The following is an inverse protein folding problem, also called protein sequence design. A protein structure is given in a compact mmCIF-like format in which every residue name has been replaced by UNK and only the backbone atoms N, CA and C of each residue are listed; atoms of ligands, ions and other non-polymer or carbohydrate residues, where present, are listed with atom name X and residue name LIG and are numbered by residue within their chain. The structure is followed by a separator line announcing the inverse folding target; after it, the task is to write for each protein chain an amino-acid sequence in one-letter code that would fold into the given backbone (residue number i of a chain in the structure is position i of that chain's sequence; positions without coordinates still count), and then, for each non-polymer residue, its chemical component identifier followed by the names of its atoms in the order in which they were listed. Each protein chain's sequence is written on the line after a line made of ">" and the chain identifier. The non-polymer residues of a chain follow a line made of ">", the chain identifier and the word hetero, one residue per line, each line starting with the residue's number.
data_IF_833571841359
#
_entry.id   IF_833571841359
#
_cell.length_a   1.000
_cell.length_b   1.000
_cell.length_c   1.000
_cell.angle_alpha   90.00
_cell.angle_beta   90.00
_cell.angle_gamma   90.00
#
_symmetry.space_group_name_H-M   'P 1'
#
loop_
_entity.id
_entity.type
_entity.pdbx_description
1 polymer ?
#
# COMPACT_ATOMS: atom_id res chain seq x y z
N UNK A 1 -5.41 8.56 -8.83
CA UNK A 1 -6.17 9.24 -8.26
C UNK A 1 -6.49 10.37 -8.88
N UNK A 2 -5.67 11.16 -9.39
CA UNK A 2 -6.45 12.38 -9.84
C UNK A 2 -7.43 12.33 -10.90
N UNK A 3 -7.29 11.38 -11.95
CA UNK A 3 -8.89 10.75 -12.61
C UNK A 3 -9.81 10.53 -11.82
N UNK A 4 -10.15 10.55 -10.83
CA UNK A 4 -11.37 10.12 -10.25
C UNK A 4 -12.50 10.51 -10.24
N UNK A 5 -13.50 10.09 -11.09
CA UNK A 5 -14.50 11.26 -11.16
C UNK A 5 -14.38 12.36 -12.31
N UNK A 6 -13.08 12.38 -12.88
CA UNK A 6 -12.98 13.25 -13.93
C UNK A 6 -13.38 12.84 -15.17
N UNK A 7 -13.55 11.60 -15.37
CA UNK A 7 -13.57 10.92 -16.96
C UNK A 7 -14.49 9.80 -16.97
N UNK A 8 -15.90 10.24 -17.73
CA UNK A 8 -17.17 9.28 -17.56
C UNK A 8 -16.56 7.79 -17.83
N UNK A 9 -16.84 6.72 -17.18
CA UNK A 9 -16.72 5.98 -18.18
C UNK A 9 -15.28 5.36 -17.38
N UNK A 10 -14.21 5.94 -16.70
CA UNK A 10 -13.18 5.76 -16.29
C UNK A 10 -13.07 5.38 -14.64
N UNK A 11 -13.33 4.10 -14.00
CA UNK A 11 -13.72 3.85 -12.72
C UNK A 11 -12.18 3.56 -11.94
N UNK A 12 -12.13 4.55 -10.96
CA UNK A 12 -10.57 4.85 -10.55
C UNK A 12 -10.75 4.72 -8.82
N UNK A 13 -10.29 3.53 -8.48
CA UNK A 13 -10.29 3.67 -6.38
C UNK A 13 -8.69 2.80 -5.92
N UNK A 14 -9.01 3.40 -4.93
CA UNK A 14 -7.49 3.05 -4.11
C UNK A 14 -8.17 1.23 -3.55
N UNK A 15 -7.47 0.68 -3.79
CA UNK A 15 -7.56 -0.87 -2.98
C UNK A 15 -7.50 -1.01 -1.61
N UNK A 16 -7.22 0.21 -0.97
CA UNK A 16 -6.82 0.33 0.78
C UNK A 16 -6.68 1.34 0.83
N UNK A 17 -6.48 1.83 2.41
CA UNK A 17 -6.15 3.04 2.57
C UNK A 17 -4.56 3.15 3.43
N UNK A 18 -3.56 2.07 2.67
CA UNK A 18 -2.50 1.72 3.08
C UNK A 18 -1.55 2.46 2.58
N UNK A 19 -0.34 3.43 2.77
CA UNK A 19 0.68 4.29 2.50
C UNK A 19 1.16 3.34 1.32
N UNK A 20 1.11 3.42 -0.01
CA UNK A 20 1.85 2.66 -1.09
C UNK A 20 0.89 1.74 -1.58
N UNK A 21 0.09 1.33 -1.84
CA UNK A 21 -0.64 0.49 -2.11
C UNK A 21 -1.37 0.72 -3.64
N UNK A 22 -1.74 -0.09 -4.33
CA UNK A 22 -1.56 0.33 -5.77
C UNK A 22 -3.26 0.61 -6.19
N UNK A 23 -3.51 1.45 -7.26
CA UNK A 23 -4.87 1.91 -7.33
C UNK A 23 -5.44 1.05 -8.52
N UNK A 24 -6.57 0.90 -8.30
CA UNK A 24 -7.52 -0.31 -9.58
C UNK A 24 -8.16 1.03 -10.50
N UNK A 25 -6.99 1.08 -11.60
CA UNK A 25 -8.02 1.40 -12.76
C UNK A 25 -8.72 0.65 -13.22
N UNK A 26 -10.25 1.08 -13.88
CA UNK A 26 -11.02 0.36 -14.60
C UNK A 26 -11.45 1.50 -15.87
N UNK A 27 -11.83 0.74 -17.28
CA UNK A 27 -12.34 1.11 -18.66
C UNK A 27 -13.63 0.76 -18.82
N UNK A 28 -14.75 1.38 -18.51
CA UNK A 28 -15.80 0.85 -19.40
C UNK A 28 -16.39 -0.77 -18.48
N UNK A 29 -15.96 -0.79 -17.02
CA UNK A 29 -16.21 -1.84 -16.45
C UNK A 29 -15.65 -2.87 -16.22
N UNK A 30 -15.86 -4.18 -15.58
CA UNK A 30 -15.43 -5.71 -16.16
C UNK A 30 -15.41 -5.80 -17.36
N UNK A 31 -14.38 -5.88 -18.36
CA UNK A 31 -14.48 -6.64 -19.73
C UNK A 31 -13.95 -8.13 -19.90
N UNK A 32 -13.47 -8.55 -18.90
CA UNK A 32 -13.25 -10.07 -18.73
C UNK A 32 -13.30 -10.72 -17.43
N UNK A 33 -13.44 -12.30 -17.15
CA UNK A 33 -13.52 -12.29 -15.64
C UNK A 33 -12.32 -12.99 -15.34
N UNK A 34 -11.16 -12.22 -15.66
CA UNK A 34 -9.70 -12.38 -14.84
C UNK A 34 -9.13 -11.12 -15.03
N UNK A 35 -7.77 -10.79 -15.22
CA UNK A 35 -6.87 -9.76 -15.26
C UNK A 35 -7.29 -8.56 -16.21
N UNK A 36 -8.13 -7.36 -15.75
CA UNK A 36 -8.50 -6.30 -16.05
C UNK A 36 -7.81 -4.98 -16.22
N UNK A 37 -6.37 -4.89 -15.47
CA UNK A 37 -5.68 -3.72 -15.54
C UNK A 37 -5.59 -3.62 -17.03
N UNK A 38 -5.44 -2.05 -17.74
CA UNK A 38 -5.22 -1.16 -18.66
C UNK A 38 -3.69 -1.73 -19.08
N UNK A 39 -3.81 -0.84 -19.78
CA UNK A 39 -2.40 -0.60 -20.32
C UNK A 39 -2.41 0.76 -20.53
N UNK A 40 -0.76 1.22 -19.56
CA UNK A 40 -0.13 2.40 -19.48
C UNK A 40 0.99 2.55 -20.59
N UNK A 41 0.52 3.23 -21.45
CA UNK A 41 1.91 3.47 -22.82
C UNK A 41 2.36 5.10 -22.58
N UNK A 42 3.74 4.93 -21.39
CA UNK A 42 4.58 6.41 -20.97
C UNK A 42 5.35 6.65 -22.00
N UNK A 43 5.54 7.71 -23.06
CA UNK A 43 6.28 8.44 -24.03
C UNK A 43 6.80 7.20 -25.25
N UNK A 44 5.08 6.47 -25.18
CA UNK A 44 5.63 5.56 -26.29
C UNK A 44 5.96 3.99 -25.36
N UNK A 45 6.28 3.90 -24.48
CA UNK A 45 6.91 2.44 -23.72
C UNK A 45 5.91 2.09 -23.10
N UNK A 46 5.22 1.06 -23.22
CA UNK A 46 4.15 -0.03 -22.62
C UNK A 46 4.43 -0.41 -20.96
N UNK A 47 3.64 -0.22 -20.17
CA UNK A 47 3.47 -0.35 -18.83
C UNK A 47 2.31 -0.91 -18.21
N UNK A 48 2.63 -2.11 -17.86
CA UNK A 48 1.36 -2.19 -16.15
C UNK A 48 1.22 -1.34 -15.23
N UNK A 49 2.58 -0.96 -14.65
CA UNK A 49 2.79 -0.46 -13.24
C UNK A 49 2.37 0.98 -13.66
N UNK A 50 2.22 1.97 -13.09
CA UNK A 50 2.30 3.57 -13.10
C UNK A 50 2.82 4.02 -11.42
N UNK A 51 2.90 3.01 -10.59
CA UNK A 51 3.24 3.41 -9.11
C UNK A 51 4.84 3.54 -8.84
N UNK A 52 5.93 4.18 -9.86
CA UNK A 52 7.11 4.84 -10.20
C UNK A 52 6.75 5.98 -10.62
N UNK A 53 5.60 6.45 -11.40
CA UNK A 53 5.80 7.47 -11.94
C UNK A 53 5.20 8.74 -10.90
N UNK A 54 5.82 10.00 -11.33
CA UNK A 54 5.46 10.90 -10.02
C UNK A 54 4.83 12.02 -11.12
N UNK A 55 3.66 12.42 -10.43
CA UNK A 55 2.65 13.30 -10.75
C UNK A 55 3.33 14.27 -11.54
N UNK A 56 3.99 15.03 -11.18
CA UNK A 56 4.20 16.70 -11.53
C UNK A 56 5.27 16.59 -12.52
N UNK A 57 5.70 15.42 -13.16
CA UNK A 57 6.37 15.01 -14.61
C UNK A 57 5.22 14.72 -15.31
N UNK A 58 4.21 14.87 -14.83
CA UNK A 58 2.97 14.29 -15.89
C UNK A 58 2.45 15.50 -17.10
N UNK A 59 2.58 15.89 -18.15
CA UNK A 59 2.14 16.96 -18.79
C UNK A 59 0.66 16.67 -19.33
N UNK A 60 0.66 15.64 -19.63
CA UNK A 60 -0.93 15.28 -20.16
C UNK A 60 -1.28 13.54 -20.24
N UNK A 61 -2.11 13.44 -19.80
CA UNK A 61 -2.96 12.15 -19.72
C UNK A 61 -4.01 11.96 -20.41
N UNK A 62 -4.18 10.92 -21.45
CA UNK A 62 -5.14 10.57 -22.68
C UNK A 62 -5.75 8.97 -22.36
N UNK A 63 -6.89 9.07 -22.36
CA UNK A 63 -7.78 7.60 -22.31
C UNK A 63 -8.49 7.51 -23.42
N UNK A 64 -7.94 6.30 -24.13
CA UNK A 64 -8.26 5.86 -25.13
C UNK A 64 -9.22 4.75 -24.71
N UNK A 65 -10.37 4.84 -24.83
CA UNK A 65 -11.68 3.93 -24.24
C UNK A 65 -12.30 3.40 -25.36
N UNK A 66 -12.04 3.13 -26.72
CA UNK A 66 -12.80 2.64 -27.62
C UNK A 66 -11.87 1.56 -28.32
N UNK A 67 -11.77 0.02 -28.66
CA UNK A 67 -11.16 -0.85 -29.32
C UNK A 67 -10.46 -0.07 -30.35
N UNK A 68 -11.11 0.59 -31.12
CA UNK A 68 -10.68 1.09 -32.16
C UNK A 68 -9.34 1.63 -32.18
N UNK A 69 -9.46 2.77 -31.00
CA UNK A 69 -8.38 3.82 -30.69
C UNK A 69 -7.18 2.95 -30.28
N UNK A 70 -7.69 1.75 -29.40
CA UNK A 70 -6.77 1.04 -28.82
C UNK A 70 -5.58 0.29 -29.87
N UNK A 71 -6.13 -0.35 -30.84
CA UNK A 71 -6.35 -0.88 -32.10
C UNK A 71 -4.81 -1.10 -31.93
N UNK A 72 -3.87 0.40 -32.21
CA UNK A 72 -2.29 0.41 -32.70
C UNK A 72 -1.67 0.01 -31.61
N UNK A 73 -2.09 -0.50 -30.33
CA UNK A 73 -1.21 -1.09 -29.09
C UNK A 73 -1.42 -2.59 -28.89
N UNK A 74 -2.30 -2.64 -30.20
CA UNK A 74 -2.76 -4.52 -29.67
C UNK A 74 -3.75 -5.01 -29.14
N UNK A 75 -3.37 -6.15 -28.79
CA UNK A 75 -4.37 -7.63 -28.23
C UNK A 75 -4.01 -6.80 -26.09
N UNK A 76 -2.57 -6.54 -25.96
CA UNK A 76 -2.46 -5.43 -24.88
C UNK A 76 -3.21 -4.19 -23.78
N UNK A 77 -4.20 -3.74 -25.03
CA UNK A 77 -5.31 -2.63 -25.58
C UNK A 77 -6.76 -3.62 -24.79
N UNK A 78 -6.94 -4.56 -24.70
CA UNK A 78 -8.48 -5.02 -25.17
C UNK A 78 -8.85 -4.20 -23.63
N UNK A 79 -8.25 -4.17 -22.57
CA UNK A 79 -9.06 -3.30 -21.35
C UNK A 79 -8.99 -1.81 -21.47
N UNK A 80 -8.36 -1.09 -22.40
CA UNK A 80 -8.30 0.08 -22.78
C UNK A 80 -7.00 0.80 -22.28
N UNK A 81 -6.69 1.82 -22.79
CA UNK A 81 -5.55 2.40 -22.89
C UNK A 81 -5.37 3.84 -21.95
N UNK A 82 -4.28 4.06 -21.31
CA UNK A 82 -3.76 5.46 -20.76
C UNK A 82 -2.96 5.86 -21.34
N UNK A 83 -2.85 6.45 -22.40
CA UNK A 83 -1.30 7.76 -22.86
C UNK A 83 -1.08 8.34 -21.75
N UNK A 84 0.35 8.31 -21.19
CA UNK A 84 1.15 9.25 -20.26
C UNK A 84 2.09 10.17 -21.79
N UNK A 85 2.08 11.15 -21.73
CA UNK A 85 2.77 12.44 -22.02
C UNK A 85 4.32 13.01 -21.03
N UNK A 86 5.30 12.86 -20.85
CA UNK A 86 5.62 13.25 -20.15
C UNK A 86 6.84 14.75 -20.09
N UNK A 87 7.08 15.71 -19.40
CA UNK A 87 7.11 17.00 -19.77
C UNK A 87 8.55 17.21 -20.11
N UNK A 88 8.98 17.17 -21.41
CA UNK A 88 10.12 17.17 -21.99
C UNK A 88 11.01 18.44 -21.54
N UNK A 89 12.15 18.78 -22.17
CA UNK A 89 13.28 19.55 -22.63
C UNK A 89 12.35 21.00 -23.11
N UNK A 90 12.84 22.26 -22.51
CA UNK A 90 12.14 23.09 -23.86
C UNK A 90 13.22 24.24 -23.76
N UNK A 91 12.77 24.78 -25.60
CA UNK A 91 13.81 25.80 -25.68
C UNK A 91 13.99 26.81 -25.19
N UNK A 92 14.96 27.21 -25.05
CA UNK A 92 15.03 28.76 -24.07
C UNK A 92 16.22 28.48 -23.04
N UNK A 93 15.78 29.81 -22.49
CA UNK A 93 16.94 29.54 -20.94
C UNK A 93 16.43 28.60 -20.00
N UNK A 94 17.26 27.93 -19.07
CA UNK A 94 16.90 27.10 -17.77
C UNK A 94 15.69 27.65 -16.91
N UNK A 95 14.42 26.61 -16.77
CA UNK A 95 13.85 27.19 -15.97
C UNK A 95 13.90 25.94 -14.77
N UNK A 96 14.09 26.82 -13.47
CA UNK A 96 13.96 25.74 -12.47
C UNK A 96 12.66 26.03 -11.43
N UNK A 97 11.87 24.75 -11.82
CA UNK A 97 10.54 24.33 -10.67
C UNK A 97 11.16 23.46 -9.79
N UNK A 98 10.77 24.24 -8.30
CA UNK A 98 10.58 23.79 -7.16
C UNK A 98 9.05 23.15 -6.32
N UNK A 99 8.72 22.41 -5.99
CA UNK A 99 7.57 22.19 -5.23
C UNK A 99 7.75 21.13 -4.20
N UNK A 100 6.97 21.91 -2.71
CA UNK A 100 7.06 21.12 -1.96
C UNK A 100 5.51 20.96 -0.83
N UNK A 101 5.21 19.87 -0.81
CA UNK A 101 4.12 19.59 -0.26
C UNK A 101 4.28 19.03 0.89
N UNK A 102 3.21 19.51 1.97
CA UNK A 102 2.89 18.31 3.71
C UNK A 102 1.73 18.37 3.31
N UNK A 103 1.44 17.10 3.99
CA UNK A 103 0.06 16.61 4.15
C UNK A 103 -0.24 15.99 5.66
N UNK A 104 -1.22 16.05 6.28
CA UNK A 104 -1.88 15.37 7.30
C UNK A 104 -3.04 14.24 7.14
N UNK A 105 -3.00 12.94 7.54
CA UNK A 105 -4.01 12.36 7.05
C UNK A 105 -4.72 11.62 8.74
N UNK A 106 -5.83 11.48 8.48
CA UNK A 106 -6.49 11.15 9.68
C UNK A 106 -7.94 9.80 9.36
N UNK A 107 -8.02 8.85 10.19
CA UNK A 107 -9.01 8.14 10.26
C UNK A 107 -10.43 8.60 9.85
N UNK A 108 -11.17 8.87 9.27
CA UNK A 108 -12.54 9.63 9.07
C UNK A 108 -14.13 8.42 8.70
N UNK A 109 -14.88 8.22 9.35
CA UNK A 109 -16.31 7.41 8.94
C UNK A 109 -15.73 6.26 9.68
N UNK A 110 -15.43 6.10 11.05
CA UNK A 110 -15.02 5.49 11.91
C UNK A 110 -16.59 4.85 12.50
N UNK A 111 -16.81 3.81 12.60
CA UNK A 111 -17.85 3.46 13.80
C UNK A 111 -17.91 3.75 14.99
N UNK A 112 -18.88 4.09 16.00
CA UNK A 112 -19.31 4.24 17.37
C UNK A 112 -18.82 2.82 17.83
N UNK A 113 -18.06 2.80 18.31
CA UNK A 113 -18.24 1.17 18.99
C UNK A 113 -18.84 1.08 20.68
N UNK A 114 -18.93 -0.31 21.31
CA UNK A 114 -19.44 -0.12 22.47
C UNK A 114 -18.22 0.37 23.57
N UNK A 115 -18.17 0.88 24.86
CA UNK A 115 -17.70 0.89 25.68
C UNK A 115 -17.74 -0.55 26.58
N UNK A 116 -17.36 -0.91 27.34
CA UNK A 116 -16.97 -1.67 28.70
C UNK A 116 -18.42 -1.94 29.11
N UNK A 117 -18.66 -0.83 30.05
CA UNK A 117 -20.53 -0.79 29.99
C UNK A 117 -21.33 -1.15 29.54
N UNK A 118 -21.35 -0.81 28.31
CA UNK A 118 -22.38 -1.49 27.24
C UNK A 118 -21.85 -2.56 26.45
N UNK A 119 -20.74 -3.12 26.58
CA UNK A 119 -20.26 -4.63 26.22
C UNK A 119 -20.90 -5.40 27.31
N UNK A 120 -20.43 -5.30 28.14
CA UNK A 120 -20.84 -6.18 29.08
C UNK A 120 -22.76 -6.30 29.19
N UNK A 121 -23.47 -5.10 28.99
CA UNK A 121 -24.76 -5.51 29.29
C UNK A 121 -25.19 -6.06 27.74
N UNK A 122 -24.76 -5.69 27.07
CA UNK A 122 -25.26 -6.80 25.46
C UNK A 122 -24.77 -8.02 25.60
N UNK A 123 -23.79 -8.56 26.35
CA UNK A 123 -23.37 -9.68 26.57
C UNK A 123 -24.17 -10.47 27.54
N UNK A 124 -24.29 -9.67 29.11
CA UNK A 124 -25.12 -10.03 29.51
C UNK A 124 -27.12 -10.34 28.82
N UNK A 125 -27.56 -9.09 28.36
CA UNK A 125 -28.66 -9.95 27.56
C UNK A 125 -28.70 -10.76 26.71
N UNK A 126 -27.61 -10.85 25.64
CA UNK A 126 -27.34 -12.08 24.70
C UNK A 126 -27.87 -13.30 25.72
N UNK A 127 -26.79 -13.35 27.00
CA UNK A 127 -26.69 -14.68 27.75
C UNK A 127 -28.05 -15.47 28.33
N UNK A 128 -28.74 -13.99 28.83
CA UNK A 128 -29.94 -14.49 29.16
C UNK A 128 -30.95 -14.79 27.88
N UNK A 129 -30.62 -14.65 27.05
CA UNK A 129 -31.58 -14.42 25.79
C UNK A 129 -31.00 -16.43 25.04
N UNK A 130 -30.62 -16.62 25.19
CA UNK A 130 -29.68 -17.86 24.77
C UNK A 130 -30.52 -19.35 25.86
N UNK A 131 -30.81 -20.09 24.91
CA UNK A 131 -31.68 -21.43 25.19
C UNK A 131 -31.15 -21.91 26.17
N UNK A 132 -31.76 -22.51 27.46
CA UNK A 132 -31.27 -23.17 28.74
C UNK A 132 -30.67 -22.39 29.58
N UNK A 133 -30.53 -21.20 29.39
CA UNK A 133 -30.53 -20.10 30.81
C UNK A 133 -31.53 -19.87 31.27
N UNK A 134 -31.70 -20.24 32.42
CA UNK A 134 -32.47 -19.66 33.26
C UNK A 134 -32.79 -18.34 33.38
N UNK A 135 -33.62 -17.41 33.17
CA UNK A 135 -34.41 -15.89 33.34
C UNK A 135 -33.53 -15.35 34.83
N UNK A 136 -33.69 -15.96 35.73
CA UNK A 136 -33.20 -15.19 36.76
C UNK A 136 -31.48 -15.69 37.28
N UNK A 137 -30.75 -16.40 36.42
CA UNK A 137 -29.92 -16.76 36.73
C UNK A 137 -28.68 -15.60 36.88
N UNK A 138 -28.02 -15.59 37.45
CA UNK A 138 -26.39 -14.51 37.44
C UNK A 138 -25.69 -15.23 36.28
N UNK A 139 -25.67 -14.22 35.44
CA UNK A 139 -24.52 -14.53 34.51
C UNK A 139 -23.38 -14.31 34.31
N UNK A 140 -22.69 -15.10 34.53
CA UNK A 140 -20.64 -14.54 33.83
C UNK A 140 -20.61 -13.26 33.72
N UNK A 141 -21.31 -12.11 33.07
CA UNK A 141 -20.78 -10.86 32.64
C UNK A 141 -21.55 -9.91 33.49
N UNK A 142 -22.40 -9.89 34.79
CA UNK A 142 -23.02 -9.63 35.41
C UNK A 142 -21.89 -9.73 36.84
N UNK A 143 -21.24 -11.14 37.05
CA UNK A 143 -20.11 -11.01 37.80
C UNK A 143 -18.61 -10.72 37.42
N UNK A 144 -18.71 -10.47 36.29
CA UNK A 144 -17.59 -9.57 35.56
C UNK A 144 -17.41 -8.14 35.68
N UNK A 145 -18.61 -7.64 36.19
CA UNK A 145 -18.60 -6.20 36.32
C UNK A 145 -18.04 -5.75 37.76
N UNK A 146 -18.18 -6.70 38.49
CA UNK A 146 -17.36 -6.40 39.87
C UNK A 146 -15.94 -6.83 39.68
N UNK A 147 -15.16 -7.02 38.89
CA UNK A 147 -13.91 -6.92 38.63
C UNK A 147 -13.14 -5.91 38.89
N UNK A 148 -12.29 -5.60 39.11
CA UNK A 148 -11.07 -4.75 39.75
C UNK A 148 -9.77 -4.33 38.61
N UNK A 149 -10.20 -5.40 36.91
CA UNK A 149 -9.37 -5.29 36.17
C UNK A 149 -9.31 -5.18 34.59
N UNK A 150 -10.87 -4.92 34.70
CA UNK A 150 -11.20 -4.47 34.04
C UNK A 150 -11.00 -3.25 32.90
N UNK A 151 -10.31 -2.92 31.53
CA UNK A 151 -10.32 -1.84 30.99
C UNK A 151 -11.69 -1.16 30.24
N UNK A 152 -11.28 -0.16 29.96
CA UNK A 152 -12.59 0.69 28.85
C UNK A 152 -11.90 1.39 27.65
N UNK A 153 -10.94 0.09 27.00
CA UNK A 153 -10.79 0.63 26.01
C UNK A 153 -11.09 0.78 24.60
N UNK A 154 -10.80 1.67 24.00
CA UNK A 154 -11.19 2.21 22.47
C UNK A 154 -10.24 1.56 21.33
N UNK A 155 -10.22 0.67 20.92
CA UNK A 155 -9.29 0.00 19.91
C UNK A 155 -9.06 0.58 18.79
N UNK A 156 -10.17 1.76 18.50
CA UNK A 156 -10.33 2.10 17.23
C UNK A 156 -9.38 3.75 17.28
N UNK A 157 -9.44 4.06 18.64
CA UNK A 157 -8.55 5.29 18.84
C UNK A 157 -6.87 4.73 19.35
N UNK A 158 -6.73 3.84 19.97
CA UNK A 158 -5.86 3.06 20.00
C UNK A 158 -4.78 2.57 18.72
N UNK A 159 -5.34 2.14 17.79
CA UNK A 159 -4.69 1.81 16.35
C UNK A 159 -4.75 2.64 15.97
N UNK A 160 -5.20 4.06 15.40
CA UNK A 160 -5.26 5.07 14.58
C UNK A 160 -4.41 6.60 15.10
N UNK A 161 -3.47 6.53 14.41
CA UNK A 161 -2.85 7.88 15.04
C UNK A 161 -3.18 9.06 13.49
N UNK A 162 -2.58 10.52 13.89
CA UNK A 162 -2.82 11.45 12.94
C UNK A 162 -1.05 11.11 11.61
N UNK A 163 -1.25 10.37 10.35
CA UNK A 163 -0.30 10.30 9.63
C UNK A 163 0.30 11.54 8.78
N UNK A 164 1.72 11.40 8.37
CA UNK A 164 2.31 12.75 7.78
C UNK A 164 2.61 12.17 6.42
N UNK A 165 2.44 13.14 5.90
CA UNK A 165 3.13 13.00 3.88
C UNK A 165 3.68 14.11 3.84
N UNK A 166 4.99 14.30 3.27
CA UNK A 166 5.77 15.25 2.77
C UNK A 166 5.92 14.30 1.45
N UNK A 167 6.33 15.52 0.23
CA UNK A 167 6.50 15.61 -0.99
C UNK A 167 7.35 16.89 -1.45
N UNK A 168 8.83 16.45 -1.88
CA UNK A 168 9.51 17.86 -2.48
C UNK A 168 10.13 16.93 -3.54
N UNK A 169 10.16 18.23 -4.67
CA UNK A 169 9.81 17.69 -6.17
C UNK A 169 11.09 18.35 -6.56
N UNK A 170 12.26 18.95 -7.50
CA UNK A 170 12.93 20.42 -7.87
C UNK A 170 12.99 19.15 -9.61
N UNK A 171 12.54 19.81 -11.01
CA UNK A 171 13.02 19.79 -11.69
C UNK A 171 13.67 20.98 -12.39
N UNK A 172 14.74 20.80 -13.70
CA UNK A 172 15.32 22.13 -14.46
C UNK A 172 14.86 21.52 -15.90
N UNK A 173 14.19 22.14 -16.83
CA UNK A 173 14.80 22.48 -18.29
C UNK A 173 14.90 23.58 -18.74
N UNK A 174 15.17 22.98 -20.03
CA UNK A 174 16.02 24.48 -20.68
C UNK A 174 16.71 23.67 -22.12
N UNK A 175 17.57 24.60 -23.07
CA UNK A 175 18.34 24.03 -24.07
C UNK A 175 18.05 24.96 -25.34
N UNK A 176 19.08 24.42 -26.20
CA UNK A 176 19.33 25.48 -27.00
C UNK A 176 17.96 25.02 -28.32
N UNK A 177 18.53 25.12 -29.38
CA UNK A 177 18.04 24.77 -30.76
C UNK A 177 18.14 23.36 -31.19
N UNK A 178 19.57 23.08 -30.79
CA UNK A 178 19.85 21.64 -30.90
C UNK A 178 19.84 20.78 -29.97
N UNK A 179 20.19 21.39 -28.66
CA UNK A 179 20.17 20.66 -27.96
C UNK A 179 18.78 21.02 -26.78
N UNK A 180 18.06 20.12 -26.11
CA UNK A 180 16.95 20.65 -25.07
C UNK A 180 17.12 19.43 -24.16
N UNK A 181 16.51 19.64 -22.84
CA UNK A 181 16.81 18.46 -21.49
C UNK A 181 16.12 18.87 -20.74
N UNK A 182 15.56 17.99 -19.83
CA UNK A 182 15.20 18.05 -18.73
C UNK A 182 15.40 17.05 -17.43
N UNK A 183 15.86 17.61 -16.14
CA UNK A 183 16.15 16.63 -15.53
C UNK A 183 15.74 16.88 -13.85
N UNK A 184 14.72 15.99 -13.42
CA UNK A 184 13.68 16.10 -12.66
C UNK A 184 13.80 15.09 -11.17
N UNK A 185 13.98 15.46 -9.93
CA UNK A 185 14.27 14.82 -8.89
C UNK A 185 12.86 14.62 -8.08
N UNK A 186 12.90 13.66 -7.57
CA UNK A 186 11.75 14.30 -6.58
C UNK A 186 11.49 12.80 -5.13
N UNK A 187 11.51 13.03 -3.86
CA UNK A 187 11.15 12.42 -2.75
C UNK A 187 9.73 12.48 -2.16
N UNK A 188 9.09 11.63 -2.07
CA UNK A 188 7.76 11.35 -1.59
C UNK A 188 7.86 10.71 -0.31
N UNK A 189 7.27 11.01 0.75
CA UNK A 189 7.47 10.16 2.09
C UNK A 189 6.20 10.44 3.09
N UNK A 190 5.46 9.10 3.09
CA UNK A 190 4.04 8.82 3.80
C UNK A 190 4.60 8.18 4.81
N UNK A 191 4.19 8.44 6.44
CA UNK A 191 3.74 7.48 7.66
C UNK A 191 2.50 7.92 7.45
N UNK A 192 2.40 6.24 7.77
CA UNK A 192 0.71 6.06 7.85
C UNK A 192 -0.39 6.64 9.23
N UNK A 193 -1.57 5.43 8.94
CA UNK A 193 -2.38 6.49 10.58
C UNK A 193 -2.56 5.01 11.31
N UNK A 194 -1.39 4.04 10.99
CA UNK A 194 -1.53 3.28 12.17
C UNK A 194 -0.24 3.27 12.97
N UNK A 195 -0.88 3.05 14.08
CA UNK A 195 0.59 3.37 15.62
C UNK A 195 1.65 2.84 15.48
N UNK A 196 2.57 2.75 15.74
CA UNK A 196 4.10 2.25 15.91
C UNK A 196 4.71 2.37 14.70
N UNK A 197 4.50 3.26 13.86
CA UNK A 197 5.07 3.60 12.73
C UNK A 197 5.78 2.48 11.82
N UNK A 198 4.93 1.66 11.42
CA UNK A 198 5.10 0.13 10.74
C UNK A 198 4.06 0.29 9.40
N UNK A 199 3.97 1.45 8.94
CA UNK A 199 2.77 1.52 7.68
C UNK A 199 3.23 2.50 7.26
N UNK A 200 4.48 2.70 6.60
CA UNK A 200 5.20 3.68 6.28
C UNK A 200 5.43 3.56 4.64
N UNK A 201 5.77 4.72 3.81
CA UNK A 201 5.95 4.54 2.70
C UNK A 201 7.23 5.64 2.22
N UNK A 202 8.15 5.17 1.09
CA UNK A 202 8.84 6.41 0.58
C UNK A 202 9.54 5.81 -0.76
N UNK A 203 9.44 6.68 -1.60
CA UNK A 203 10.05 7.02 -2.69
C UNK A 203 10.32 7.82 -3.51
N UNK A 204 11.84 7.39 -3.46
CA UNK A 204 12.80 8.50 -4.31
C UNK A 204 12.15 8.05 -6.22
N UNK A 205 12.56 9.11 -6.66
CA UNK A 205 12.12 9.28 -8.46
C UNK A 205 13.43 10.33 -9.02
N UNK A 206 14.04 9.45 -9.36
CA UNK A 206 15.25 10.60 -10.86
C UNK A 206 14.97 10.43 -12.19
N UNK A 207 14.68 11.34 -13.10
CA UNK A 207 14.29 11.25 -14.30
C UNK A 207 15.21 12.15 -14.73
N UNK A 208 15.61 12.11 -16.68
CA UNK A 208 16.50 12.73 -17.64
C UNK A 208 15.86 12.56 -19.23
N UNK A 209 15.55 13.63 -19.28
CA UNK A 209 15.28 13.51 -20.71
C UNK A 209 16.27 14.63 -21.73
N UNK A 210 16.20 13.83 -22.77
CA UNK A 210 17.44 14.42 -23.31
C UNK A 210 17.01 14.24 -25.12
N UNK A 211 16.75 15.61 -25.52
CA UNK A 211 16.52 15.06 -27.22
C UNK A 211 17.61 16.57 -27.72
N UNK A 212 18.23 15.29 -29.22
CA UNK A 212 19.21 16.38 -29.52
C UNK A 212 18.77 16.29 -31.22
N UNK A 213 19.19 17.20 -31.58
CA UNK A 213 19.15 17.46 -33.23
C UNK A 213 20.29 17.00 -33.89
N UNK A 214 21.16 16.49 -34.05
CA UNK A 214 22.45 15.93 -34.20
C UNK A 214 22.89 16.92 -35.63
N UNK A 215 21.98 16.72 -36.34
CA UNK A 215 21.54 17.38 -37.74
C UNK A 215 20.35 18.01 -38.11
N UNK A 216 19.95 18.68 -39.09
CA UNK A 216 18.49 19.26 -39.80
C UNK A 216 17.86 17.80 -39.67
N UNK A 217 18.29 16.65 -40.18
CA UNK A 217 17.66 15.62 -40.27
C UNK A 217 18.07 14.50 -39.81
N UNK A 218 18.76 14.37 -38.76
CA UNK A 218 18.84 13.45 -37.53
C UNK A 218 18.99 14.05 -36.16
N UNK A 219 18.17 13.66 -35.75
CA UNK A 219 18.15 13.55 -34.18
C UNK A 219 17.57 12.54 -32.92
N UNK A 220 18.81 12.69 -32.08
CA UNK A 220 18.47 11.50 -31.16
C UNK A 220 17.55 11.89 -29.65
N UNK A 221 16.81 10.97 -29.24
CA UNK A 221 16.62 11.57 -27.74
C UNK A 221 16.46 10.14 -26.64
N UNK A 222 16.25 10.55 -25.55
CA UNK A 222 16.61 9.37 -24.46
C UNK A 222 15.26 10.27 -23.53
N UNK A 223 14.50 9.32 -22.85
CA UNK A 223 14.10 9.57 -21.91
C UNK A 223 14.27 8.00 -20.61
N UNK A 224 14.82 8.72 -19.33
CA UNK A 224 15.45 7.62 -18.60
C UNK A 224 14.39 8.55 -17.70
N UNK A 225 14.00 6.89 -16.10
CA UNK A 225 13.36 7.33 -15.37
C UNK A 225 13.87 6.11 -14.54
N UNK A 226 14.09 6.46 -13.26
CA UNK A 226 14.90 5.45 -12.06
C UNK A 226 13.71 5.40 -11.09
N UNK A 227 13.50 4.61 -10.64
CA UNK A 227 12.58 5.12 -9.11
C UNK A 227 13.22 3.67 -7.96
N UNK A 228 13.16 4.35 -6.86
CA UNK A 228 13.38 3.16 -5.68
C UNK A 228 12.49 3.69 -4.61
N UNK A 229 11.55 2.51 -4.48
CA UNK A 229 10.47 2.68 -3.04
C UNK A 229 10.95 1.57 -2.19
N UNK A 230 10.13 1.98 -0.86
CA UNK A 230 10.16 1.25 -0.08
C UNK A 230 8.72 1.03 0.41
N UNK A 231 8.58 0.12 1.01
CA UNK A 231 7.14 -0.01 1.93
C UNK A 231 7.41 -0.68 3.53
N UNK A 232 6.75 -0.29 4.24
CA UNK A 232 6.23 -1.00 5.27
C UNK A 232 4.58 -1.36 4.91
N UNK A 233 4.76 -2.84 5.01
CA UNK A 233 3.46 -3.37 4.60
C UNK A 233 2.64 -3.63 5.65
N UNK A 234 1.56 -2.97 6.24
CA UNK A 234 0.80 -3.41 7.13
C UNK A 234 -0.39 -4.52 6.32
N UNK A 235 -1.01 -5.34 6.95
CA UNK A 235 -2.36 -5.86 6.74
C UNK A 235 -3.09 -5.29 6.89
N UNK A 236 -3.90 -4.55 6.02
CA UNK A 236 -4.85 -3.55 5.36
C UNK A 236 -6.36 -4.17 5.26
N UNK A 237 -6.25 -5.52 4.88
CA UNK A 237 -7.64 -6.01 4.60
C UNK A 237 -7.34 -7.88 5.29
N UNK A 238 -8.60 -8.58 4.95
CA UNK A 238 -8.91 -9.97 5.06
C UNK A 238 -8.36 -9.93 6.80
N UNK A 239 -8.52 -11.65 6.75
CA UNK A 239 -8.78 -12.54 8.25
C UNK A 239 -7.36 -12.63 9.15
N UNK A 240 -5.86 -12.51 7.96
CA UNK A 240 -4.99 -13.01 9.05
C UNK A 240 -3.60 -12.05 7.91
N UNK A 241 -3.14 -11.02 9.06
CA UNK A 241 -3.13 -10.78 10.23
C UNK A 241 -4.30 -9.64 10.39
N UNK A 242 -5.14 -9.01 9.77
CA UNK A 242 -5.94 -8.74 9.82
C UNK A 242 -6.01 -7.57 11.12
N UNK A 243 -5.57 -6.70 11.10
CA UNK A 243 -5.04 -5.61 12.13
C UNK A 243 -6.68 -4.60 12.38
N UNK A 244 -7.13 -3.86 11.13
CA UNK A 244 -8.53 -3.52 11.10
C UNK A 244 -10.04 -4.10 12.11
N UNK A 245 -9.19 -5.53 11.53
CA UNK A 245 -10.96 -6.34 12.34
C UNK A 245 -10.67 -6.80 13.57
N UNK A 246 -9.24 -6.91 13.81
CA UNK A 246 -9.24 -7.21 15.20
C UNK A 246 -9.42 -5.55 16.42
N UNK A 247 -9.68 -4.67 16.24
CA UNK A 247 -9.66 -3.50 16.19
C UNK A 247 -11.76 -3.52 16.50
N UNK A 248 -11.93 -4.04 15.27
CA UNK A 248 -13.42 -3.90 15.54
C UNK A 248 -14.09 -5.18 16.37
N UNK A 249 -13.46 -6.37 16.44
CA UNK A 249 -13.87 -7.02 17.06
C UNK A 249 -13.32 -7.40 18.63
N UNK A 250 -12.44 -6.65 19.23
CA UNK A 250 -12.00 -7.27 20.18
C UNK A 250 -12.28 -6.22 21.71
N UNK A 251 -12.86 -7.15 22.74
CA UNK A 251 -13.69 -6.74 23.67
C UNK A 251 -12.93 -5.41 24.38
N UNK A 252 -14.31 -4.00 24.80
CA UNK A 252 -13.19 -3.16 25.09
C UNK A 252 -12.97 -3.27 26.76
N UNK A 253 -13.11 -4.48 27.41
CA UNK A 253 -13.05 -4.22 28.67
C UNK A 253 -11.22 -5.07 28.76
N UNK A 254 -10.56 -5.21 27.44
CA UNK A 254 -9.24 -5.79 27.64
C UNK A 254 -8.42 -4.83 27.58
N UNK A 255 -7.43 -4.29 28.27
CA UNK A 255 -6.01 -3.70 28.46
C UNK A 255 -5.51 -3.45 27.40
N UNK A 256 -4.79 -2.51 26.55
CA UNK A 256 -4.14 -2.59 25.89
C UNK A 256 -2.60 -3.37 25.72
N UNK A 257 -2.21 -3.18 27.36
CA UNK A 257 -1.07 -3.82 28.23
C UNK A 257 -1.66 -4.45 29.33
N UNK A 258 -0.94 -5.81 29.72
CA UNK A 258 -0.91 -6.10 30.82
C UNK A 258 -0.38 -5.76 31.63
N UNK A 259 -0.98 -5.50 32.85
CA UNK A 259 -0.85 -5.18 34.39
C UNK A 259 1.21 -5.68 34.41
N UNK A 260 1.81 -5.27 35.32
CA UNK A 260 3.47 -5.76 35.51
C UNK A 260 3.17 -6.84 36.66
N UNK A 261 1.66 -6.94 36.99
CA UNK A 261 1.60 -8.01 38.02
C UNK A 261 0.83 -9.08 37.93
N UNK A 262 -0.13 -9.03 36.07
CA UNK A 262 -0.15 -10.04 35.32
C UNK A 262 1.04 -11.09 35.51
N UNK A 263 0.36 -12.22 35.95
CA UNK A 263 1.38 -13.72 36.09
C UNK A 263 1.67 -13.93 34.58
N UNK A 264 0.92 -13.34 33.60
CA UNK A 264 1.82 -13.58 32.67
C UNK A 264 2.19 -12.63 31.55
N UNK A 265 2.35 -11.68 32.21
CA UNK A 265 3.37 -10.80 32.07
C UNK A 265 5.05 -10.85 31.77
N UNK A 266 5.15 -10.34 30.40
CA UNK A 266 6.81 -10.06 30.26
C UNK A 266 7.52 -9.03 29.49
N UNK A 267 8.77 -8.34 29.51
CA UNK A 267 8.63 -7.00 29.40
C UNK A 267 9.10 -7.33 27.40
N UNK A 268 9.07 -8.61 27.06
CA UNK A 268 9.47 -8.82 25.79
C UNK A 268 7.95 -9.04 24.88
N UNK A 269 6.83 -9.31 25.62
CA UNK A 269 5.58 -9.35 25.53
C UNK A 269 4.52 -8.55 26.52
N UNK A 270 4.49 -7.39 26.32
CA UNK A 270 3.65 -6.47 27.40
C UNK A 270 2.36 -6.43 27.04
N UNK A 271 1.79 -6.53 25.89
CA UNK A 271 0.88 -6.78 25.29
C UNK A 271 -0.74 -7.65 25.74
N UNK A 272 -1.56 -7.04 25.99
CA UNK A 272 -2.55 -8.13 26.37
C UNK A 272 -3.47 -8.82 25.17
N UNK A 273 -2.99 -10.34 24.98
CA UNK A 273 -3.51 -11.04 24.03
C UNK A 273 -4.83 -11.65 24.03
N UNK A 274 -4.60 -12.49 25.15
CA UNK A 274 -5.81 -13.39 25.17
C UNK A 274 -6.41 -12.81 26.70
N UNK A 275 -7.77 -13.31 26.96
CA UNK A 275 -8.62 -12.80 28.20
C UNK A 275 -8.13 -12.59 29.81
N UNK A 276 -8.78 -12.89 30.46
CA UNK A 276 -8.35 -13.11 32.03
C UNK A 276 -7.58 -14.56 32.28
N UNK A 277 -6.54 -14.44 32.64
CA UNK A 277 -5.92 -15.83 32.92
C UNK A 277 -6.97 -16.44 34.26
N UNK A 278 -7.23 -17.56 34.24
CA UNK A 278 -7.80 -18.07 35.04
C UNK A 278 -6.69 -19.11 36.21
N UNK A 279 -5.71 -19.38 35.26
CA UNK A 279 -4.34 -20.39 36.16
C UNK A 279 -4.52 -22.01 35.17
N UNK A 280 -3.14 -22.20 35.76
CA UNK A 280 -2.28 -23.12 34.56
C UNK A 280 -3.54 -24.57 34.48
N UNK A 281 -4.48 -24.79 35.14
CA UNK A 281 -6.13 -25.76 34.88
C UNK A 281 -7.27 -24.74 34.02
N UNK A 282 -7.25 -24.01 34.39
CA UNK A 282 -8.24 -23.56 33.94
C UNK A 282 -8.12 -22.65 32.68
N UNK A 283 -6.88 -22.13 32.04
CA UNK A 283 -6.60 -21.40 31.13
C UNK A 283 -7.19 -19.77 30.80
N UNK A 284 -7.54 -19.57 30.05
CA UNK A 284 -7.97 -18.60 29.91
C UNK A 284 -9.72 -18.18 29.89
N UNK A 285 -10.05 -16.88 30.68
CA UNK A 285 -11.62 -16.84 30.64
C UNK A 285 -12.63 -16.79 29.11
N UNK A 286 -13.23 -17.84 28.95
CA UNK A 286 -13.63 -18.10 27.52
C UNK A 286 -14.95 -17.59 27.73
N UNK A 287 -15.71 -16.61 28.22
CA UNK A 287 -16.70 -15.91 28.02
C UNK A 287 -16.35 -14.35 27.36
N UNK A 288 -15.42 -13.85 27.12
CA UNK A 288 -14.54 -12.79 26.15
C UNK A 288 -13.97 -13.32 25.04
N UNK A 289 -14.29 -13.05 24.08
CA UNK A 289 -13.82 -13.20 22.88
C UNK A 289 -12.06 -13.17 22.32
N UNK A 290 -11.88 -14.56 22.22
CA UNK A 290 -10.31 -14.59 21.44
C UNK A 290 -10.03 -14.13 20.07
N UNK A 291 -9.78 -12.28 20.32
CA UNK A 291 -9.12 -11.66 19.39
C UNK A 291 -7.85 -11.75 19.79
N UNK A 292 -7.03 -11.29 18.58
CA UNK A 292 -5.71 -10.87 18.94
C UNK A 292 -5.55 -9.70 19.29
N UNK A 293 -4.61 -9.00 19.69
CA UNK A 293 -4.21 -7.24 20.09
C UNK A 293 -3.51 -6.76 18.94
N UNK A 294 -4.27 -6.11 18.05
CA UNK A 294 -4.24 -5.13 17.06
C UNK A 294 -2.72 -4.68 16.97
N UNK A 295 -2.58 -3.93 17.81
CA UNK A 295 -1.51 -3.37 18.72
C UNK A 295 -0.20 -3.76 18.55
N UNK A 296 -0.55 -5.44 19.10
CA UNK A 296 0.95 -6.44 19.14
C UNK A 296 0.93 -6.77 17.71
N UNK A 297 0.02 -7.15 17.08
CA UNK A 297 0.33 -7.50 15.19
C UNK A 297 0.59 -6.66 14.73
N UNK A 298 0.63 -5.30 15.11
CA UNK A 298 1.21 -3.82 14.28
C UNK A 298 2.73 -4.24 14.78
N UNK A 299 3.19 -4.03 16.24
CA UNK A 299 4.38 -4.24 16.59
C UNK A 299 5.56 -5.19 16.19
N UNK A 300 4.64 -6.75 16.31
CA UNK A 300 5.71 -7.83 16.33
C UNK A 300 5.78 -8.49 14.36
N UNK A 301 4.98 -7.63 13.75
CA UNK A 301 5.26 -7.46 12.14
C UNK A 301 5.83 -6.61 11.54
N UNK A 302 6.83 -6.88 10.79
CA UNK A 302 7.95 -5.88 10.02
C UNK A 302 7.86 -6.34 8.53
N UNK A 303 7.12 -5.83 7.35
CA UNK A 303 6.94 -6.66 6.07
C UNK A 303 7.59 -5.16 5.27
N UNK A 304 9.14 -5.37 5.00
CA UNK A 304 9.90 -4.31 4.30
C UNK A 304 10.20 -4.94 2.64
N UNK A 305 9.18 -4.27 2.11
CA UNK A 305 9.24 -4.27 0.66
C UNK A 305 9.81 -3.37 -0.06
N UNK A 306 11.39 -3.38 -1.21
CA UNK A 306 11.54 -2.45 -1.55
C UNK A 306 11.84 -2.94 -3.53
N UNK A 307 11.33 -2.00 -3.95
CA UNK A 307 11.21 -1.97 -5.74
C UNK A 307 11.86 -0.97 -6.34
N UNK A 308 12.94 -1.33 -7.15
CA UNK A 308 13.44 -0.49 -7.68
C UNK A 308 13.26 -0.48 -9.37
N UNK A 309 13.09 0.27 -10.26
CA UNK A 309 12.77 0.06 -11.63
C UNK A 309 13.19 1.44 -12.27
N UNK A 310 13.52 0.97 -13.54
CA UNK A 310 14.31 1.34 -14.58
C UNK A 310 13.16 1.30 -15.33
N UNK A 311 12.52 2.70 -15.72
CA UNK A 311 12.12 2.76 -17.28
C UNK A 311 12.14 3.84 -18.32
N UNK A 312 12.63 3.75 -18.89
CA UNK A 312 12.67 4.96 -20.30
C UNK A 312 12.87 3.91 -21.78
N UNK A 313 13.18 4.95 -22.64
CA UNK A 313 13.56 4.59 -24.06
C UNK A 313 14.49 5.24 -25.12
N UNK A 314 15.33 4.84 -25.61
CA UNK A 314 16.22 5.57 -26.74
C UNK A 314 15.50 5.21 -27.98
N UNK A 315 15.53 6.44 -28.48
CA UNK A 315 15.09 6.66 -30.13
C UNK A 315 15.95 7.58 -30.62
N UNK A 316 16.13 7.34 -32.01
CA UNK A 316 16.85 7.78 -32.87
C UNK A 316 15.43 7.83 -34.33
N UNK A 317 15.22 9.57 -35.05
CA UNK A 317 14.85 10.41 -35.70
C UNK A 317 16.05 9.97 -36.97
N UNK A 318 15.49 9.58 -38.19
CA UNK A 318 15.99 10.38 -39.47
C UNK A 318 14.99 10.56 -40.73
N UNK A 319 15.25 11.64 -41.39
CA UNK A 319 14.55 12.32 -42.46
C UNK A 319 15.20 12.02 -43.27
N UNK A 320 14.54 11.46 -44.30
CA UNK A 320 15.11 10.84 -45.98
C UNK A 320 15.00 12.34 -46.79
N UNK A 321 13.91 12.51 -46.75
CA UNK A 321 13.53 14.32 -47.78
C UNK A 321 13.97 15.55 -46.88
N UNK A 322 14.31 16.33 -47.71
CA UNK A 322 15.25 17.77 -46.70
C UNK A 322 13.91 18.51 -46.56
N UNK A 323 12.12 18.05 -47.04
CA UNK A 323 11.02 18.65 -46.16
C UNK A 323 10.84 18.06 -44.91
N UNK A 324 11.43 16.56 -44.77
CA UNK A 324 11.16 16.43 -43.46
C UNK A 324 9.78 15.53 -43.18
N UNK A 325 9.19 15.18 -45.16
CA UNK A 325 7.58 14.64 -44.86
C UNK A 325 7.66 13.21 -44.69
N UNK A 326 8.98 12.73 -45.21
CA UNK A 326 9.05 10.92 -44.93
C UNK A 326 10.10 10.91 -43.58
N UNK A 327 10.00 10.51 -42.54
CA UNK A 327 10.75 10.39 -41.31
C UNK A 327 10.68 8.81 -40.75
N UNK A 328 11.93 8.15 -40.18
CA UNK A 328 12.00 7.00 -39.91
C UNK A 328 12.21 6.99 -38.27
N UNK A 329 11.23 6.56 -37.73
CA UNK A 329 12.30 6.49 -35.67
C UNK A 329 12.29 5.04 -36.07
N UNK A 330 12.82 4.70 -35.39
CA UNK A 330 13.30 3.45 -34.47
C UNK A 330 13.34 4.09 -33.34
N UNK A 331 12.91 2.98 -31.94
CA UNK A 331 13.15 3.14 -30.53
C UNK A 331 12.82 1.95 -29.83
N UNK A 332 13.86 1.96 -28.59
CA UNK A 332 14.24 1.07 -27.96
C UNK A 332 13.83 0.87 -26.42
N UNK A 333 12.84 0.72 -26.02
CA UNK A 333 11.89 0.64 -24.59
C UNK A 333 12.77 -0.09 -23.60
N UNK A 334 12.94 0.01 -22.43
CA UNK A 334 13.29 -0.63 -21.52
C UNK A 334 12.40 -0.38 -20.16
N UNK A 335 11.80 -1.67 -19.28
CA UNK A 335 11.13 -1.25 -17.99
C UNK A 335 11.51 -2.75 -17.12
N UNK A 336 12.50 -2.38 -16.42
CA UNK A 336 13.11 -3.53 -15.40
C UNK A 336 12.87 -3.40 -14.21
N UNK A 337 12.18 -4.21 -13.05
CA UNK A 337 11.97 -4.01 -11.97
C UNK A 337 12.71 -5.17 -10.96
N UNK A 338 13.28 -4.57 -10.48
CA UNK A 338 13.97 -5.95 -9.44
C UNK A 338 13.09 -5.18 -7.82
N UNK A 339 12.78 -6.66 -7.38
CA UNK A 339 11.70 -6.59 -5.97
C UNK A 339 12.15 -7.65 -5.11
N UNK A 340 12.05 -6.86 -3.55
CA UNK A 340 12.77 -7.56 -2.33
C UNK A 340 12.22 -7.08 -1.50
N UNK A 341 11.21 -8.30 -0.94
CA UNK A 341 10.52 -8.32 -0.05
C UNK A 341 10.67 -9.27 1.52
N UNK A 342 10.86 -8.75 2.54
CA UNK A 342 10.98 -9.40 3.40
C UNK A 342 9.92 -9.11 4.91
N UNK A 343 9.05 -9.96 5.36
CA UNK A 343 8.45 -10.15 5.92
C UNK A 343 8.80 -11.17 7.12
N UNK A 344 8.85 -10.53 8.73
CA UNK A 344 9.40 -11.17 9.40
C UNK A 344 8.10 -10.78 10.45
N UNK A 345 7.25 -11.79 10.74
CA UNK A 345 6.29 -12.18 11.77
C UNK A 345 6.91 -12.76 13.13
N UNK A 346 7.54 -11.80 14.19
CA UNK A 346 7.93 -12.74 15.34
C UNK A 346 6.42 -13.34 16.20
N UNK A 347 6.29 -14.22 16.52
CA UNK A 347 5.50 -15.20 17.17
C UNK A 347 5.32 -14.13 18.47
N UNK A 348 3.76 -13.86 19.02
CA UNK A 348 3.94 -13.44 20.31
C UNK A 348 2.66 -14.07 20.79
N UNK A 349 2.11 -13.45 21.94
CA UNK A 349 0.82 -13.59 22.67
C UNK A 349 1.34 -14.40 23.57
N UNK A 350 -0.23 -14.68 24.47
CA UNK A 350 0.01 -15.85 25.38
C UNK A 350 -0.67 -17.20 25.04
N UNK A 351 0.36 -17.97 25.95
CA UNK A 351 0.04 -19.55 25.81
C UNK A 351 -1.51 -19.97 25.92
N UNK A 352 -1.82 -20.59 25.11
CA UNK A 352 -3.28 -20.63 24.97
C UNK A 352 -3.60 -22.59 25.39
N UNK A 353 -1.86 -22.80 25.08
CA UNK A 353 -1.81 -24.71 25.52
C UNK A 353 -1.69 -24.80 27.28
N UNK A 354 -2.65 -25.73 27.37
CA UNK A 354 -1.83 -26.41 29.14
C UNK A 354 -1.20 -27.45 28.52
N UNK A 355 -1.03 -28.00 27.71
CA UNK A 355 -0.62 -29.61 27.46
C UNK A 355 1.13 -29.68 27.63
N UNK A 356 1.76 -30.14 28.55
CA UNK A 356 2.91 -30.08 28.78
C UNK A 356 3.63 -31.51 27.40
N UNK A 357 3.24 -32.05 26.83
CA UNK A 357 3.63 -33.00 25.96
C UNK A 357 3.57 -32.31 24.26
N UNK A 358 3.17 -31.01 24.22
CA UNK A 358 3.47 -30.53 23.18
C UNK A 358 4.97 -30.24 22.90
N UNK A 359 5.45 -30.39 21.37
CA UNK A 359 6.81 -30.10 21.01
C UNK A 359 7.27 -28.89 21.51
N UNK A 360 6.20 -27.74 21.88
CA UNK A 360 6.60 -26.42 21.96
C UNK A 360 5.86 -25.59 22.84
N UNK A 361 5.84 -25.87 24.12
CA UNK A 361 5.34 -25.45 25.48
C UNK A 361 5.43 -23.87 25.77
N UNK A 362 4.72 -23.19 25.36
CA UNK A 362 5.12 -21.49 25.92
C UNK A 362 5.25 -20.87 25.01
N UNK A 363 5.29 -21.03 23.55
CA UNK A 363 5.44 -20.35 22.81
C UNK A 363 3.90 -19.47 21.88
N UNK A 364 3.25 -18.85 22.71
CA UNK A 364 2.58 -17.27 22.65
C UNK A 364 1.43 -18.29 21.54
N UNK A 365 0.65 -16.87 21.28
CA UNK A 365 -0.81 -17.47 20.98
C UNK A 365 -1.47 -18.77 20.05
N UNK A 366 -0.16 -19.56 18.90
CA UNK A 366 -0.54 -19.82 17.38
C UNK A 366 0.89 -21.32 17.85
N UNK A 367 1.37 -21.67 19.36
CA UNK A 367 2.83 -21.59 19.59
C UNK A 367 3.52 -22.16 18.73
N UNK A 368 3.81 -21.23 17.79
CA UNK A 368 4.34 -21.70 16.37
C UNK A 368 5.66 -20.56 16.61
N UNK A 369 6.61 -20.99 15.59
CA UNK A 369 8.03 -20.52 15.60
C UNK A 369 7.93 -18.89 15.03
N UNK A 370 8.54 -18.09 15.10
CA UNK A 370 8.92 -16.72 14.44
C UNK A 370 8.72 -17.30 12.63
N UNK A 371 7.95 -16.40 12.03
CA UNK A 371 8.07 -16.65 10.82
C UNK A 371 9.04 -15.53 9.64
N UNK A 372 9.58 -15.93 9.23
CA UNK A 372 10.59 -15.17 8.16
C UNK A 372 10.40 -15.48 6.84
N UNK A 373 9.74 -14.87 6.12
CA UNK A 373 9.81 -14.82 4.43
C UNK A 373 10.38 -14.12 3.66
N UNK A 374 11.09 -14.07 2.88
CA UNK A 374 12.22 -13.51 1.82
C UNK A 374 12.51 -13.81 0.57
N UNK A 375 11.74 -13.32 -0.41
CA UNK A 375 11.54 -13.14 -1.61
C UNK A 375 12.14 -12.09 -2.61
N UNK A 376 12.76 -12.78 -3.32
CA UNK A 376 13.37 -11.56 -4.54
C UNK A 376 12.56 -11.58 -5.88
N UNK A 377 12.27 -10.63 -6.85
CA UNK A 377 12.11 -10.82 -8.08
C UNK A 377 12.42 -9.90 -8.95
N UNK A 378 12.08 -10.25 -10.19
CA UNK A 378 13.15 -9.51 -11.35
C UNK A 378 12.41 -9.82 -12.41
N UNK A 379 11.57 -8.54 -12.94
CA UNK A 379 10.83 -8.59 -14.61
C UNK A 379 11.98 -7.50 -15.26
N UNK A 380 11.92 -7.93 -16.40
CA UNK A 380 12.45 -7.07 -17.21
C UNK A 380 11.80 -7.01 -19.13
N UNK A 381 11.77 -6.22 -19.85
CA UNK A 381 10.52 -5.25 -20.55
C UNK A 381 11.47 -4.68 -21.87
N UNK A 382 11.53 -5.84 -22.32
CA UNK A 382 12.24 -4.59 -23.98
C UNK A 382 11.34 -4.70 -25.03
N UNK A 383 11.10 -3.58 -25.47
CA UNK A 383 9.77 -2.92 -26.29
C UNK A 383 10.81 -2.26 -27.91
N UNK A 384 10.44 -3.09 -28.59
CA UNK A 384 11.46 -2.22 -30.07
C UNK A 384 9.93 -2.21 -30.71
N UNK A 385 10.14 -0.77 -31.33
CA UNK A 385 9.52 -0.35 -31.84
C UNK A 385 10.13 0.65 -33.64
N UNK A 386 9.28 0.33 -34.37
CA UNK A 386 10.04 1.12 -35.79
C UNK A 386 8.64 1.45 -36.44
N UNK A 387 8.44 3.18 -36.99
CA UNK A 387 7.52 3.30 -37.73
C UNK A 387 8.59 4.62 -38.63
N UNK A 388 7.57 4.39 -39.97
CA UNK A 388 8.07 5.20 -40.71
C UNK A 388 7.19 6.30 -41.14
#
# INVERSE_FOLDING_TARGET
>A
QALQGQVAGVFVAANTGAPGDGIKLRIRGEGTLGNNDVLYVIDGVPTRDISFLNQSDVKSMTVLKDAAAGAIYGSRAANGVVVITTISGAKGKANLNVEYFAGFHQATNLPKMLNADQYLTIKDRAWHNTLGNAANAVSPYQAARSRTDLADTDWLDELFETGKSKNLQASVNGGSDNVQYLISTGYYKQDGIVVQNHDGYERFNFRSNVNANVTDRFKVGTNLQLSFAKQDKLSSSGDVPGVIRHALLRPPVLGVYKKVTDPTYSAANPYTDLPFYTGNNNGWDKNFEFSSNPIAIVNFTNDKRKTFQTFGNLYAEYAFLSDKSLTFRSSVGVDISFSHNKNFAQNYGDDNDNNPDELYPGKGRNNKPNNLDENRGEVMNFTFTNTL
#
